data_IF_664437464352
#
_entry.id   IF_664437464352
#
_cell.length_a   1.000
_cell.length_b   1.000
_cell.length_c   1.000
_cell.angle_alpha   90.00
_cell.angle_beta   90.00
_cell.angle_gamma   90.00
#
_symmetry.space_group_name_H-M   'P 1'
#
loop_
_entity.id
_entity.type
_entity.pdbx_description
1 polymer ?
#
# COMPACT_ATOMS: atom_id res chain seq x y z
N UNK A 1 -1.74 13.58 27.04
CA UNK A 1 -0.61 14.15 26.42
C UNK A 1 0.11 13.13 25.90
N UNK A 2 0.28 12.56 24.52
CA UNK A 2 0.94 11.90 23.64
C UNK A 2 2.40 11.73 23.71
N UNK A 3 2.69 10.82 23.98
CA UNK A 3 4.28 10.15 24.14
C UNK A 3 4.99 9.99 22.62
N UNK A 4 5.30 11.47 22.28
CA UNK A 4 6.24 12.22 21.65
C UNK A 4 7.88 11.32 22.07
N UNK A 5 8.35 11.25 21.33
CA UNK A 5 9.71 10.98 21.21
C UNK A 5 10.52 9.30 22.50
N UNK A 6 10.09 8.07 21.48
CA UNK A 6 11.09 7.23 21.75
C UNK A 6 11.34 6.98 20.44
N UNK A 7 12.44 7.94 20.00
CA UNK A 7 13.69 7.45 18.53
C UNK A 7 14.67 6.47 19.47
N UNK A 8 14.40 5.55 18.50
CA UNK A 8 15.81 4.29 19.17
C UNK A 8 16.43 4.92 18.45
N UNK A 9 17.44 5.43 19.32
CA UNK A 9 18.90 6.30 19.11
C UNK A 9 20.37 5.47 17.95
N UNK A 10 19.73 4.22 17.64
CA UNK A 10 20.96 3.74 16.63
C UNK A 10 20.80 3.48 15.51
N UNK A 11 20.15 4.14 14.68
CA UNK A 11 19.64 4.11 13.42
C UNK A 11 20.88 5.31 12.71
N UNK A 12 21.77 4.87 12.12
CA UNK A 12 22.47 5.46 11.42
C UNK A 12 21.53 6.57 10.24
N UNK A 13 21.92 8.30 10.48
CA UNK A 13 20.83 8.99 10.25
C UNK A 13 21.73 8.98 8.39
N UNK A 14 20.62 8.32 8.00
CA UNK A 14 20.22 8.40 6.04
C UNK A 14 19.67 9.45 5.58
N UNK A 15 20.50 10.43 4.84
CA UNK A 15 19.73 11.42 4.05
C UNK A 15 18.48 11.15 3.50
N UNK A 16 17.28 11.44 3.61
CA UNK A 16 16.11 11.18 3.02
C UNK A 16 16.35 11.25 1.34
N UNK A 17 15.74 10.43 0.85
CA UNK A 17 16.14 10.74 -1.05
C UNK A 17 15.07 12.18 -1.43
N UNK A 18 15.32 12.97 -1.82
CA UNK A 18 14.83 13.74 -3.00
C UNK A 18 13.69 13.37 -3.79
N UNK A 19 12.32 13.64 -2.94
CA UNK A 19 10.96 13.04 -3.54
C UNK A 19 10.52 13.83 -5.04
N UNK A 20 10.17 13.06 -5.81
CA UNK A 20 9.59 14.03 -7.05
C UNK A 20 8.46 15.30 -7.08
N UNK A 21 7.99 14.88 -5.80
CA UNK A 21 7.11 16.47 -5.51
C UNK A 21 8.19 17.13 -5.31
N UNK A 22 8.87 17.47 -4.35
CA UNK A 22 10.15 18.32 -4.03
C UNK A 22 11.12 19.21 -5.32
N UNK A 23 11.38 18.12 -5.97
CA UNK A 23 11.51 18.63 -6.83
C UNK A 23 10.96 19.66 -8.39
N UNK A 24 9.63 19.00 -8.34
CA UNK A 24 8.65 19.32 -8.93
C UNK A 24 8.15 20.74 -8.60
N UNK A 25 8.07 20.69 -6.98
CA UNK A 25 7.74 22.24 -6.20
C UNK A 25 8.67 23.30 -6.49
N UNK A 26 10.18 22.72 -6.46
CA UNK A 26 11.63 23.82 -6.71
C UNK A 26 10.87 24.12 -8.00
N UNK A 27 11.16 23.20 -9.11
CA UNK A 27 10.91 24.04 -10.23
C UNK A 27 10.16 24.77 -10.53
N UNK A 28 8.67 24.69 -10.09
CA UNK A 28 7.26 25.40 -10.12
C UNK A 28 7.93 26.65 -10.04
N UNK A 29 8.12 26.93 -8.88
CA UNK A 29 8.72 27.81 -7.78
C UNK A 29 9.67 28.97 -8.70
N UNK A 30 10.72 27.88 -9.23
CA UNK A 30 11.43 28.41 -9.87
C UNK A 30 11.07 29.18 -11.57
N UNK A 31 10.50 28.61 -12.02
CA UNK A 31 9.10 28.97 -12.86
C UNK A 31 8.59 30.13 -12.54
N UNK A 32 7.86 30.50 -11.83
CA UNK A 32 7.15 31.50 -11.51
C UNK A 32 8.07 32.47 -11.53
N UNK A 33 9.21 32.50 -10.82
CA UNK A 33 10.16 33.73 -10.56
C UNK A 33 10.85 34.19 -11.27
N UNK A 34 11.30 33.10 -12.25
CA UNK A 34 11.69 33.37 -13.72
C UNK A 34 10.36 34.17 -14.86
N UNK A 35 9.28 34.11 -14.52
CA UNK A 35 8.67 34.36 -15.39
C UNK A 35 8.32 36.00 -15.08
N UNK A 36 8.44 36.12 -13.78
CA UNK A 36 8.25 37.67 -13.66
C UNK A 36 9.60 38.18 -13.76
N UNK A 37 10.74 38.04 -13.49
CA UNK A 37 11.87 38.30 -13.83
C UNK A 37 11.93 39.05 -15.44
N UNK A 38 11.45 37.95 -16.43
CA UNK A 38 11.54 38.39 -17.80
C UNK A 38 10.26 39.20 -18.51
N UNK A 39 9.31 39.59 -17.27
CA UNK A 39 8.58 40.57 -17.46
C UNK A 39 8.80 41.88 -16.58
N UNK A 40 10.16 41.68 -16.06
CA UNK A 40 10.92 43.27 -16.08
C UNK A 40 10.75 43.43 -14.35
N UNK A 41 10.29 42.77 -13.79
CA UNK A 41 10.17 42.64 -12.07
C UNK A 41 12.01 42.85 -11.82
N UNK A 42 12.09 43.59 -11.19
CA UNK A 42 13.80 43.72 -10.54
C UNK A 42 13.47 44.52 -9.48
N UNK A 43 13.10 43.60 -8.20
CA UNK A 43 14.01 43.73 -6.83
C UNK A 43 13.27 44.37 -5.70
N UNK A 44 12.27 45.13 -6.24
CA UNK A 44 11.22 45.32 -4.67
C UNK A 44 10.15 44.23 -4.66
N UNK A 45 9.04 44.28 -5.78
CA UNK A 45 7.74 43.51 -5.42
C UNK A 45 7.81 41.85 -5.69
N UNK A 46 8.43 41.20 -5.31
CA UNK A 46 8.78 40.38 -5.49
C UNK A 46 7.47 38.75 -5.49
N UNK A 47 7.45 38.37 -6.24
CA UNK A 47 6.08 38.00 -6.62
C UNK A 47 5.72 36.29 -5.62
N UNK A 48 5.81 36.70 -4.55
CA UNK A 48 5.80 35.75 -3.47
C UNK A 48 4.45 35.15 -3.62
N UNK A 49 3.63 35.72 -3.88
CA UNK A 49 1.90 34.80 -4.22
C UNK A 49 1.76 34.13 -5.34
N UNK A 50 2.30 34.22 -6.36
CA UNK A 50 2.95 33.12 -7.24
C UNK A 50 3.93 31.95 -6.94
N UNK A 51 4.76 32.00 -6.14
CA UNK A 51 5.44 31.12 -5.86
C UNK A 51 4.69 30.30 -4.98
N UNK A 52 4.28 31.19 -3.45
CA UNK A 52 3.43 30.38 -2.63
C UNK A 52 1.94 29.25 -3.62
N UNK A 53 1.31 30.13 -4.56
CA UNK A 53 0.14 29.45 -4.63
C UNK A 53 0.81 27.91 -5.57
N UNK A 54 1.91 28.06 -6.12
CA UNK A 54 2.69 26.99 -6.85
C UNK A 54 2.70 26.03 -6.13
N UNK A 55 3.60 26.28 -4.49
CA UNK A 55 3.49 25.33 -3.74
C UNK A 55 2.45 24.42 -3.36
N UNK A 56 1.11 25.05 -2.78
CA UNK A 56 0.63 24.51 -2.75
C UNK A 56 -0.71 23.92 -3.32
N UNK A 57 -0.61 24.28 -4.69
CA UNK A 57 -1.40 23.65 -5.62
C UNK A 57 -0.65 22.44 -6.26
N UNK A 58 0.93 21.79 -5.88
CA UNK A 58 1.83 20.73 -5.91
C UNK A 58 1.18 19.84 -4.99
N UNK A 59 0.53 19.18 -5.76
CA UNK A 59 -0.12 17.47 -5.02
C UNK A 59 0.37 16.54 -5.89
N UNK A 60 0.63 15.14 -4.63
CA UNK A 60 1.04 14.08 -4.92
C UNK A 60 0.77 13.39 -6.60
N UNK A 61 -0.68 13.37 -6.63
CA UNK A 61 -1.40 12.96 -7.53
C UNK A 61 -1.80 14.19 -8.72
N UNK A 62 -1.67 14.02 -9.61
CA UNK A 62 -1.85 14.64 -10.93
C UNK A 62 -3.37 15.28 -10.85
N UNK A 63 -4.54 14.33 -10.78
CA UNK A 63 -6.01 14.39 -10.36
C UNK A 63 -6.54 15.51 -9.23
N UNK A 64 -5.52 15.23 -7.97
CA UNK A 64 -6.37 16.40 -7.23
C UNK A 64 -5.70 17.85 -7.27
N UNK A 65 -4.56 17.67 -8.30
CA UNK A 65 -4.00 19.02 -9.24
C UNK A 65 -4.97 20.26 -9.39
N UNK A 66 -6.08 19.85 -10.54
CA UNK A 66 -6.51 20.12 -11.22
C UNK A 66 -8.24 20.90 -10.08
N UNK A 67 -8.65 19.88 -8.83
CA UNK A 67 -9.89 20.53 -7.90
C UNK A 67 -8.91 21.45 -7.26
N UNK A 68 -7.35 21.13 -6.56
CA UNK A 68 -6.87 22.11 -5.66
C UNK A 68 -6.33 23.61 -6.31
N UNK A 69 -6.07 23.36 -7.80
CA UNK A 69 -6.04 24.77 -8.30
C UNK A 69 -7.28 25.46 -8.36
N UNK A 70 -8.65 24.95 -8.83
CA UNK A 70 -9.72 25.25 -9.41
C UNK A 70 -10.21 26.12 -7.75
N UNK A 71 -10.02 24.80 -6.52
CA UNK A 71 -10.50 25.41 -5.32
C UNK A 71 -9.52 27.11 -5.19
N UNK A 72 -8.44 26.79 -5.47
CA UNK A 72 -7.56 28.23 -5.01
C UNK A 72 -7.85 29.36 -5.70
N UNK A 73 -8.58 29.13 -7.34
CA UNK A 73 -8.72 29.98 -8.40
C UNK A 73 -9.79 31.13 -7.39
N UNK A 74 -10.80 30.35 -7.10
CA UNK A 74 -12.55 30.12 -6.74
C UNK A 74 -12.35 31.20 -5.35
N UNK A 75 -11.70 30.57 -4.46
CA UNK A 75 -10.95 31.38 -2.98
C UNK A 75 -10.44 33.02 -3.30
N UNK A 76 -9.52 32.78 -4.61
CA UNK A 76 -8.77 34.18 -4.71
C UNK A 76 -10.33 35.44 -5.51
N UNK A 77 -11.08 34.80 -5.96
CA UNK A 77 -11.87 35.56 -6.71
C UNK A 77 -12.70 36.29 -5.24
N UNK A 78 -13.02 35.34 -4.80
CA UNK A 78 -14.32 35.27 -3.65
C UNK A 78 -13.54 36.52 -2.41
N UNK A 79 -11.84 35.98 -2.60
CA UNK A 79 -11.52 36.80 -1.06
C UNK A 79 -10.90 38.11 -1.93
N UNK A 80 -10.77 38.17 -3.03
CA UNK A 80 -10.36 39.59 -4.07
C UNK A 80 -11.65 40.53 -3.92
N UNK A 81 -12.88 39.83 -3.93
CA UNK A 81 -14.29 40.94 -4.17
C UNK A 81 -14.50 41.38 -2.93
N UNK A 82 -14.26 40.71 -1.72
CA UNK A 82 -14.86 41.23 -0.60
C UNK A 82 -13.60 42.23 0.17
N UNK A 83 -12.20 42.22 -0.13
CA UNK A 83 -11.03 42.44 -0.21
C UNK A 83 -11.58 44.47 -1.00
N UNK A 84 -11.61 44.13 -2.10
CA UNK A 84 -12.06 44.91 -3.10
C UNK A 84 -13.05 45.82 -2.37
N UNK A 85 -14.05 45.40 -2.00
CA UNK A 85 -15.27 45.77 -1.51
C UNK A 85 -14.91 47.05 -0.29
N UNK A 86 -14.29 45.91 0.80
CA UNK A 86 -13.96 47.22 1.71
C UNK A 86 -12.65 48.11 1.98
N UNK A 87 -11.93 47.55 0.55
CA UNK A 87 -10.82 48.92 0.45
C UNK A 87 -11.27 50.05 -0.79
N UNK A 88 -12.49 49.82 -0.99
CA UNK A 88 -13.26 51.12 -1.78
C UNK A 88 -14.16 52.01 -0.50
N UNK A 89 -15.33 50.75 0.64
CA UNK A 89 -15.59 51.74 1.78
C UNK A 89 -15.10 52.44 2.47
N UNK A 90 -13.04 51.84 2.53
CA UNK A 90 -12.55 52.81 3.58
C UNK A 90 -12.10 54.05 2.57
N UNK A 91 -12.31 54.12 0.95
CA UNK A 91 -11.73 54.84 0.32
C UNK A 91 -12.71 56.38 0.74
N UNK A 92 -14.14 55.41 0.34
CA UNK A 92 -15.13 56.59 0.17
C UNK A 92 -15.81 57.43 1.14
N UNK A 93 -14.96 56.41 2.57
CA UNK A 93 -15.11 56.66 3.86
C UNK A 93 -14.24 56.75 5.06
N UNK A 94 -13.38 57.78 4.71
CA UNK A 94 -12.28 57.87 5.44
C UNK A 94 -12.15 58.03 7.16
N UNK A 95 -13.49 58.05 7.92
CA UNK A 95 -14.17 58.05 8.97
C UNK A 95 -14.14 56.90 9.66
N UNK A 96 -13.85 55.61 8.94
CA UNK A 96 -14.33 54.58 9.06
C UNK A 96 -12.86 53.62 9.66
N UNK A 97 -11.65 54.21 8.81
CA UNK A 97 -10.47 53.86 9.34
C UNK A 97 -9.50 54.53 10.28
N UNK A 98 -10.52 55.89 11.22
CA UNK A 98 -9.82 56.50 12.06
C UNK A 98 -9.77 55.48 13.10
N UNK A 99 -10.77 55.21 13.23
CA UNK A 99 -11.00 53.94 14.54
C UNK A 99 -10.22 52.68 14.33
N UNK A 100 -8.82 52.52 14.57
CA UNK A 100 -8.63 50.93 14.71
C UNK A 100 -9.67 49.89 15.61
N UNK A 101 -10.14 50.01 16.21
CA UNK A 101 -10.69 49.39 16.53
C UNK A 101 -11.93 48.32 15.50
N UNK A 102 -12.79 49.50 15.07
CA UNK A 102 -13.56 49.81 13.96
C UNK A 102 -13.07 48.69 12.86
N UNK A 103 -11.68 48.83 12.19
CA UNK A 103 -11.41 48.42 11.33
C UNK A 103 -11.03 46.92 11.56
N UNK A 104 -10.38 46.72 12.68
CA UNK A 104 -10.75 45.35 12.75
C UNK A 104 -11.48 44.54 13.11
N UNK A 105 -12.81 45.01 13.35
CA UNK A 105 -14.36 45.07 13.35
C UNK A 105 -14.72 44.15 11.79
N UNK A 106 -14.30 45.31 11.25
CA UNK A 106 -14.89 45.28 10.03
C UNK A 106 -14.36 44.07 9.04
N UNK A 107 -12.78 44.00 9.54
CA UNK A 107 -11.99 43.00 8.81
C UNK A 107 -12.62 41.54 8.93
N UNK A 108 -13.23 41.55 10.53
CA UNK A 108 -13.29 40.19 11.13
C UNK A 108 -14.86 40.16 10.23
N UNK A 109 -15.63 40.75 10.20
CA UNK A 109 -16.60 40.56 9.15
C UNK A 109 -16.53 40.52 7.92
N UNK A 110 -15.65 40.76 7.22
CA UNK A 110 -15.20 40.84 5.95
C UNK A 110 -14.60 38.77 6.02
N UNK A 111 -13.39 38.59 6.60
CA UNK A 111 -13.63 37.13 7.04
C UNK A 111 -14.57 36.55 7.13
N UNK A 112 -15.22 36.62 8.04
CA UNK A 112 -16.99 35.93 7.93
C UNK A 112 -17.51 35.99 6.16
N UNK A 113 -17.66 36.86 6.21
CA UNK A 113 -18.58 37.25 4.57
C UNK A 113 -17.47 36.51 3.19
N UNK A 114 -16.13 36.08 3.56
CA UNK A 114 -15.59 35.40 2.70
C UNK A 114 -15.42 34.04 2.94
N UNK A 115 -15.69 33.42 3.97
CA UNK A 115 -15.89 32.12 4.45
C UNK A 115 -17.63 31.80 3.64
N UNK A 116 -18.62 32.38 4.50
CA UNK A 116 -19.64 32.07 4.18
C UNK A 116 -20.09 32.41 2.68
N UNK A 117 -18.92 32.97 1.68
CA UNK A 117 -19.52 33.08 0.41
C UNK A 117 -18.98 31.92 -0.34
N UNK A 118 -18.10 31.32 0.30
CA UNK A 118 -17.30 30.01 -0.46
C UNK A 118 -18.04 29.10 0.17
N UNK A 119 -18.59 28.97 1.30
CA UNK A 119 -19.97 27.63 1.92
C UNK A 119 -20.86 27.95 0.33
N UNK A 120 -21.92 29.07 0.12
CA UNK A 120 -22.85 29.31 -0.35
C UNK A 120 -22.39 29.00 -1.77
N UNK A 121 -21.18 28.91 -2.55
CA UNK A 121 -20.58 28.60 -3.43
C UNK A 121 -20.85 27.36 -3.88
N UNK A 122 -21.08 26.32 -2.76
CA UNK A 122 -20.40 24.51 -2.13
C UNK A 122 -19.06 24.69 -2.28
N UNK A 123 -18.22 25.26 -2.10
CA UNK A 123 -16.78 25.08 -2.06
C UNK A 123 -16.28 25.02 -1.20
N UNK A 124 -16.60 24.63 0.02
CA UNK A 124 -15.74 25.22 1.60
C UNK A 124 -14.40 24.96 1.56
N UNK A 125 -13.94 23.91 0.89
CA UNK A 125 -12.47 23.81 0.73
C UNK A 125 -11.89 25.03 0.04
N UNK A 126 -12.52 25.87 -0.72
CA UNK A 126 -11.69 27.31 -1.09
C UNK A 126 -12.07 28.70 0.39
N UNK A 127 -12.46 28.00 1.34
CA UNK A 127 -12.62 29.34 1.73
C UNK A 127 -11.83 29.71 2.85
N UNK A 128 -10.62 28.55 3.36
CA UNK A 128 -9.85 29.46 3.80
C UNK A 128 -9.07 29.98 3.09
N UNK A 129 -8.84 30.02 1.85
CA UNK A 129 -8.08 30.64 0.66
C UNK A 129 -8.63 32.21 0.75
N UNK A 130 -10.22 32.23 0.70
CA UNK A 130 -11.08 33.63 0.58
C UNK A 130 -10.26 33.99 1.80
N UNK A 131 -10.33 34.02 2.93
CA UNK A 131 -10.38 34.48 4.14
C UNK A 131 -8.53 35.09 3.97
N UNK A 132 -8.10 34.53 3.43
CA UNK A 132 -6.25 34.43 3.65
C UNK A 132 -6.09 35.60 2.56
N UNK A 133 -6.67 35.38 1.61
CA UNK A 133 -6.63 36.55 0.09
C UNK A 133 -7.12 38.07 0.62
N UNK A 134 -8.53 37.85 1.13
CA UNK A 134 -9.15 38.79 1.60
C UNK A 134 -7.88 39.93 2.57
N UNK A 135 -7.65 38.79 3.59
CA UNK A 135 -6.70 39.46 4.61
C UNK A 135 -5.37 40.09 3.60
N UNK A 136 -4.87 39.44 3.24
CA UNK A 136 -3.80 40.12 2.02
C UNK A 136 -3.74 41.16 1.31
N UNK A 137 -4.62 40.97 0.94
CA UNK A 137 -5.74 42.66 0.15
C UNK A 137 -5.46 43.71 1.04
N UNK A 138 -6.57 43.88 2.40
CA UNK A 138 -6.59 44.74 3.29
C UNK A 138 -5.48 45.05 3.99
N UNK A 139 -4.56 43.99 4.33
CA UNK A 139 -3.81 44.20 5.37
C UNK A 139 -2.20 44.45 4.72
N UNK A 140 -1.47 43.77 3.63
CA UNK A 140 -0.40 44.26 2.62
C UNK A 140 -0.33 45.37 2.36
N UNK A 141 -1.32 45.85 1.65
CA UNK A 141 -1.27 47.21 0.96
C UNK A 141 -1.64 48.57 1.29
N UNK A 142 -0.91 49.20 2.09
CA UNK A 142 -2.14 50.36 2.75
C UNK A 142 -2.13 51.68 1.58
N UNK A 143 -1.40 51.39 0.23
CA UNK A 143 -2.17 52.32 -0.70
C UNK A 143 -2.94 52.30 -1.37
N UNK A 144 -4.14 53.28 -0.71
CA UNK A 144 -5.55 53.61 -0.70
C UNK A 144 -5.93 53.76 -2.09
N UNK A 145 -4.64 54.41 -3.28
CA UNK A 145 -5.20 54.73 -4.33
C UNK A 145 -5.13 54.15 -5.34
N UNK A 146 -4.61 52.99 -5.50
CA UNK A 146 -5.15 51.79 -6.45
C UNK A 146 -5.27 50.28 -6.08
N UNK A 147 -6.70 50.55 -5.60
CA UNK A 147 -7.12 48.65 -4.82
C UNK A 147 -7.71 48.44 -5.93
N UNK A 148 -8.27 48.28 -6.80
CA UNK A 148 -8.65 47.91 -8.23
C UNK A 148 -7.07 46.83 -9.20
N UNK A 149 -6.42 47.59 -8.99
CA UNK A 149 -4.92 47.15 -9.42
C UNK A 149 -4.31 46.01 -8.71
N UNK A 150 -4.64 46.59 -7.46
CA UNK A 150 -3.72 45.78 -5.93
C UNK A 150 -4.59 43.91 -6.74
N UNK A 151 -5.88 44.54 -6.62
CA UNK A 151 -6.35 43.23 -6.84
C UNK A 151 -6.31 42.08 -7.91
N UNK A 152 -6.67 42.91 -8.84
CA UNK A 152 -5.76 42.32 -10.67
C UNK A 152 -4.35 41.98 -10.19
N UNK A 153 -3.97 42.23 -9.79
CA UNK A 153 -2.37 41.98 -9.64
C UNK A 153 -2.44 40.63 -8.82
N UNK A 154 -2.85 40.64 -7.65
CA UNK A 154 -3.37 39.37 -6.94
C UNK A 154 -3.74 38.18 -7.61
N UNK A 155 -4.90 38.65 -8.44
CA UNK A 155 -5.58 37.34 -9.17
C UNK A 155 -4.52 36.73 -10.18
N UNK A 156 -3.72 37.86 -10.75
CA UNK A 156 -2.72 37.06 -12.20
C UNK A 156 -2.07 36.45 -11.12
N UNK A 157 -1.54 36.70 -10.38
CA UNK A 157 0.09 35.80 -9.62
C UNK A 157 -0.97 34.39 -9.01
N UNK A 158 -1.98 34.16 -8.71
CA UNK A 158 -2.35 33.42 -8.40
C UNK A 158 -2.80 32.43 -9.71
N UNK A 159 -3.06 33.29 -10.54
CA UNK A 159 -3.44 32.31 -11.92
C UNK A 159 -2.12 31.67 -12.46
N UNK A 160 -0.79 32.58 -12.61
CA UNK A 160 0.47 32.44 -12.91
C UNK A 160 0.71 31.00 -11.89
N UNK A 161 0.73 30.94 -10.39
CA UNK A 161 1.70 30.22 -9.89
C UNK A 161 0.43 29.05 -10.08
N UNK A 162 -0.52 28.72 -10.18
CA UNK A 162 -1.85 27.27 -10.34
C UNK A 162 -1.39 26.87 -11.48
N UNK A 163 -1.50 27.84 -12.86
CA UNK A 163 -0.93 27.50 -14.41
C UNK A 163 0.56 26.63 -14.57
N UNK A 164 1.55 27.44 -13.86
CA UNK A 164 2.78 26.93 -13.77
C UNK A 164 2.73 25.28 -12.51
N UNK A 165 2.39 25.36 -11.59
CA UNK A 165 1.59 24.27 -10.83
C UNK A 165 1.53 23.16 -11.70
N UNK A 166 0.43 22.84 -11.83
CA UNK A 166 -0.12 22.23 -13.13
C UNK A 166 0.43 21.92 -14.20
N UNK A 167 0.83 22.58 -15.14
CA UNK A 167 1.53 22.10 -16.07
C UNK A 167 3.00 21.24 -15.76
N UNK A 168 3.64 21.81 -14.72
CA UNK A 168 4.83 20.90 -14.13
C UNK A 168 4.31 19.79 -13.78
N UNK A 169 3.46 19.78 -12.70
CA UNK A 169 2.77 18.54 -12.51
C UNK A 169 2.06 17.16 -13.68
N UNK A 170 1.68 17.59 -14.98
CA UNK A 170 1.27 17.08 -15.81
C UNK A 170 2.96 16.48 -16.21
N UNK A 171 3.80 16.77 -16.36
CA UNK A 171 5.19 16.73 -16.81
C UNK A 171 5.61 15.31 -15.84
N UNK A 172 5.79 14.19 -16.19
CA UNK A 172 6.33 13.48 -15.84
C UNK A 172 7.23 12.49 -16.13
N UNK A 173 8.30 13.46 -14.75
CA UNK A 173 9.76 12.48 -15.37
C UNK A 173 9.63 11.55 -15.85
N UNK A 174 10.06 10.90 -17.00
CA UNK A 174 10.35 9.58 -17.46
C UNK A 174 11.33 8.77 -16.31
N UNK A 175 10.63 8.27 -15.50
CA UNK A 175 11.60 7.18 -14.64
C UNK A 175 11.38 5.77 -15.03
N UNK A 176 12.61 4.66 -15.40
CA UNK A 176 12.44 3.80 -15.91
C UNK A 176 12.07 2.71 -14.90
N UNK A 177 10.69 2.22 -15.61
CA UNK A 177 10.06 1.44 -14.49
C UNK A 177 10.93 0.01 -14.68
N UNK A 178 11.00 -0.87 -13.84
CA UNK A 178 11.69 -1.95 -13.89
C UNK A 178 10.80 -3.65 -13.96
N UNK A 179 10.34 -3.16 -15.70
CA UNK A 179 9.46 -4.38 -16.00
C UNK A 179 10.51 -5.78 -16.13
N UNK A 180 11.36 -5.49 -15.75
CA UNK A 180 12.25 -7.06 -15.70
C UNK A 180 12.71 -7.76 -14.14
N UNK A 181 11.54 -6.84 -13.27
CA UNK A 181 11.42 -7.30 -12.13
C UNK A 181 10.30 -8.19 -11.43
N UNK A 182 10.35 -9.40 -10.61
CA UNK A 182 9.43 -9.51 -10.56
C UNK A 182 8.86 -9.82 -8.93
N UNK A 183 8.01 -8.79 -8.21
CA UNK A 183 8.84 -8.91 -6.81
C UNK A 183 7.52 -10.51 -6.28
N UNK A 184 8.08 -10.61 -5.08
CA UNK A 184 7.59 -11.55 -4.37
C UNK A 184 7.02 -11.43 -3.16
N UNK A 185 5.89 -11.31 -2.52
CA UNK A 185 5.19 -10.53 -1.19
C UNK A 185 4.41 -11.61 -0.38
N UNK A 186 4.92 -11.88 0.90
CA UNK A 186 4.01 -12.66 1.67
C UNK A 186 2.42 -11.83 1.67
N UNK A 187 1.67 -12.46 1.83
CA UNK A 187 0.27 -12.10 2.52
C UNK A 187 -0.06 -11.63 4.15
N UNK A 188 0.63 -12.55 4.89
CA UNK A 188 0.47 -12.35 5.76
C UNK A 188 1.07 -11.35 6.52
N UNK A 189 1.97 -10.05 5.43
CA UNK A 189 2.72 -9.41 5.40
C UNK A 189 2.07 -7.87 5.10
N UNK A 190 0.40 -7.97 4.27
CA UNK A 190 -0.10 -6.82 3.82
C UNK A 190 -1.84 -6.97 4.96
N UNK A 191 -1.74 -8.54 5.62
CA UNK A 191 -3.02 -8.22 6.21
C UNK A 191 -2.91 -8.88 7.88
N UNK A 192 -3.58 -8.64 8.93
CA UNK A 192 -2.94 -9.25 10.08
C UNK A 192 -3.27 -10.47 10.31
N UNK A 193 -4.33 -10.97 9.45
CA UNK A 193 -4.70 -12.22 9.88
C UNK A 193 -5.75 -13.14 8.47
N UNK A 194 -5.84 -14.62 8.38
CA UNK A 194 -6.11 -14.95 7.12
C UNK A 194 -7.76 -14.63 6.97
N UNK A 195 -7.87 -13.88 8.41
CA UNK A 195 -9.43 -13.98 7.89
C UNK A 195 -9.91 -12.53 7.82
N UNK A 196 -9.21 -11.58 8.13
CA UNK A 196 -9.21 -10.28 7.59
C UNK A 196 -9.27 -9.79 6.26
N UNK A 197 -10.04 -8.54 5.64
CA UNK A 197 -9.86 -8.65 4.58
C UNK A 197 -8.43 -7.29 4.41
N UNK A 198 -7.87 -7.35 3.02
CA UNK A 198 -6.24 -6.11 3.17
C UNK A 198 -7.06 -5.04 3.78
N UNK A 199 -5.54 -4.10 3.77
CA UNK A 199 -6.23 -2.45 4.51
C UNK A 199 -6.74 -1.66 3.23
N UNK A 200 -7.86 -1.59 3.23
CA UNK A 200 -8.15 -0.37 1.75
C UNK A 200 -6.90 0.01 0.93
N UNK A 201 -6.72 1.58 1.89
CA UNK A 201 -5.02 1.95 1.66
C UNK A 201 -4.26 0.91 0.94
N UNK A 202 -4.02 -0.52 1.50
CA UNK A 202 -3.00 -1.19 0.75
C UNK A 202 -3.63 -1.63 -0.46
N UNK A 203 -4.90 -1.89 -0.31
CA UNK A 203 -5.58 -2.81 -1.53
C UNK A 203 -5.17 -1.83 -3.13
N UNK A 204 -5.69 -0.81 -2.56
CA UNK A 204 -5.37 0.41 -3.53
C UNK A 204 -4.35 0.65 -4.21
N UNK A 205 -3.10 0.41 -3.41
CA UNK A 205 -1.84 1.19 -4.07
C UNK A 205 -1.19 -0.56 -3.96
N UNK A 206 -1.67 -1.04 -3.60
CA UNK A 206 -1.38 -2.78 -4.63
C UNK A 206 -1.97 -2.95 -6.03
N UNK A 207 -2.86 -2.39 -6.27
CA UNK A 207 -3.96 -2.29 -7.22
C UNK A 207 -3.29 -1.49 -8.75
N UNK A 208 -3.06 -0.17 -7.72
CA UNK A 208 -1.96 0.95 -8.50
C UNK A 208 -1.16 0.32 -9.06
N UNK A 209 0.06 -0.33 -8.22
CA UNK A 209 1.23 -1.03 -9.09
C UNK A 209 0.84 -2.22 -9.98
N UNK A 210 -0.13 -3.04 -9.80
CA UNK A 210 -0.82 -3.89 -10.82
C UNK A 210 -0.96 -3.02 -11.92
N UNK A 211 -1.95 -2.33 -12.27
CA UNK A 211 -2.69 -1.34 -13.43
C UNK A 211 -0.95 -0.81 -13.94
N UNK A 212 0.12 -0.09 -13.35
CA UNK A 212 0.83 0.13 -13.84
C UNK A 212 2.11 -0.58 -14.17
N UNK A 213 2.10 -2.13 -14.32
CA UNK A 213 3.00 -2.95 -14.84
C UNK A 213 3.59 -3.60 -13.82
N UNK A 214 3.45 -3.23 -12.61
CA UNK A 214 4.34 -4.16 -11.85
C UNK A 214 4.19 -5.38 -11.82
N UNK A 215 5.42 -6.45 -11.59
CA UNK A 215 4.71 -7.93 -11.58
C UNK A 215 5.05 -8.37 -10.18
N UNK A 216 3.70 -8.55 -9.59
CA UNK A 216 3.82 -8.84 -8.29
C UNK A 216 2.92 -10.13 -8.02
N UNK A 217 3.69 -11.33 -6.99
CA UNK A 217 3.40 -12.69 -7.06
C UNK A 217 3.03 -12.41 -5.74
N UNK A 218 2.06 -12.46 -5.09
CA UNK A 218 1.66 -12.65 -3.58
C UNK A 218 1.72 -14.44 -3.23
N UNK A 219 2.40 -14.14 -1.86
CA UNK A 219 2.63 -15.78 -1.55
C UNK A 219 2.04 -16.03 -0.36
N UNK A 220 1.59 -17.55 -0.02
CA UNK A 220 0.82 -18.01 1.36
C UNK A 220 0.71 -18.86 1.48
N UNK A 221 0.91 -19.70 2.75
CA UNK A 221 1.09 -20.40 3.58
C UNK A 221 0.13 -21.75 3.19
N UNK A 222 -1.05 -21.25 3.09
CA UNK A 222 -2.38 -21.80 2.57
C UNK A 222 -2.46 -21.70 1.57
N UNK A 223 -3.67 -23.02 1.19
CA UNK A 223 -4.50 -23.21 0.14
C UNK A 223 -5.38 -21.50 -0.29
N UNK A 224 -5.39 -21.65 -1.63
CA UNK A 224 -6.54 -20.33 -2.01
C UNK A 224 -7.55 -20.07 -1.38
N UNK A 225 -8.12 -21.11 -0.60
CA UNK A 225 -9.22 -20.90 -0.16
C UNK A 225 -9.25 -20.37 1.18
N UNK A 226 -7.96 -20.38 1.58
CA UNK A 226 -8.09 -19.51 3.12
C UNK A 226 -7.84 -18.28 2.73
N UNK A 227 -7.20 -17.49 1.69
CA UNK A 227 -6.86 -16.39 1.94
C UNK A 227 -7.74 -15.47 1.04
N UNK A 228 -8.89 -16.26 0.03
CA UNK A 228 -9.56 -15.60 -0.99
C UNK A 228 -10.64 -14.27 -0.43
N UNK A 229 -10.54 -14.20 0.99
CA UNK A 229 -10.66 -12.86 1.82
C UNK A 229 -10.33 -11.55 1.64
N UNK A 230 -9.04 -12.23 1.57
CA UNK A 230 -7.66 -11.20 1.85
C UNK A 230 -7.26 -10.25 0.13
N UNK A 231 -7.79 -11.63 -1.00
CA UNK A 231 -7.51 -11.52 -1.83
C UNK A 231 -8.97 -10.31 -2.76
N UNK A 232 -10.18 -10.24 -2.10
CA UNK A 232 -10.95 -9.95 -2.67
C UNK A 232 -10.82 -8.29 -2.87
N UNK A 233 -10.89 -7.92 -4.33
CA UNK A 233 -10.49 -7.12 -4.62
C UNK A 233 -9.02 -6.94 -5.28
N UNK A 234 -8.26 -7.91 -5.16
CA UNK A 234 -6.70 -7.33 -5.65
C UNK A 234 -7.25 -7.80 -7.06
N UNK A 235 -6.39 -6.86 -7.99
CA UNK A 235 -6.08 -7.21 -9.38
C UNK A 235 -4.95 -8.21 -9.42
N UNK A 236 -5.32 -9.30 -9.82
CA UNK A 236 -3.60 -10.32 -9.87
C UNK A 236 -3.18 -10.04 -11.47
N UNK A 237 -1.89 -9.48 -11.40
CA UNK A 237 -1.26 -10.03 -12.65
C UNK A 237 0.08 -10.55 -12.38
N UNK A 238 0.27 -11.57 -11.74
CA UNK A 238 1.10 -12.86 -11.90
C UNK A 238 -0.04 -14.24 -11.21
N UNK A 239 0.93 -15.49 -11.43
CA UNK A 239 0.30 -16.21 -10.75
C UNK A 239 0.80 -16.08 -9.31
N UNK A 240 0.05 -17.06 -8.09
CA UNK A 240 0.36 -16.99 -6.26
C UNK A 240 0.87 -17.78 -6.23
N UNK A 241 1.85 -18.05 -5.32
CA UNK A 241 2.67 -19.45 -4.51
C UNK A 241 2.35 -19.49 -3.73
N UNK A 242 1.53 -20.78 -3.32
CA UNK A 242 0.28 -21.52 -2.19
C UNK A 242 0.76 -22.86 -1.80
N UNK A 243 0.48 -22.79 -0.31
CA UNK A 243 0.14 -24.01 0.77
C UNK A 243 1.99 -23.77 0.95
N UNK A 244 2.59 -22.52 1.14
CA UNK A 244 4.24 -23.16 1.69
C UNK A 244 5.10 -23.32 0.81
N UNK A 245 4.75 -22.77 -0.81
CA UNK A 245 5.88 -23.41 -1.79
C UNK A 245 5.39 -24.68 -2.62
N UNK A 246 4.32 -25.71 -1.89
CA UNK A 246 4.29 -26.73 -2.28
C UNK A 246 3.19 -26.86 -3.72
N UNK A 247 2.60 -25.11 -4.50
CA UNK A 247 1.73 -24.59 -5.15
C UNK A 247 1.94 -23.63 -6.10
N UNK A 248 1.70 -23.42 -7.09
CA UNK A 248 1.44 -22.51 -7.87
C UNK A 248 -0.13 -22.45 -8.57
N UNK A 249 -0.69 -20.89 -8.65
CA UNK A 249 -2.28 -21.22 -8.87
C UNK A 249 -2.48 -19.70 -9.37
N UNK A 250 -3.19 -20.02 -10.34
CA UNK A 250 -3.40 -18.89 -11.27
C UNK A 250 -5.20 -18.65 -10.58
N UNK A 251 -4.75 -17.78 -10.27
CA UNK A 251 -6.19 -17.14 -9.57
C UNK A 251 -7.12 -16.47 -10.63
N UNK A 252 -6.62 -16.29 -11.54
CA UNK A 252 -7.77 -15.58 -12.72
C UNK A 252 -8.16 -16.99 -13.58
N UNK A 253 -7.54 -17.81 -13.56
CA UNK A 253 -8.10 -19.06 -14.61
C UNK A 253 -9.11 -20.15 -13.56
N UNK A 254 -8.38 -19.88 -12.36
CA UNK A 254 -8.76 -20.79 -10.92
C UNK A 254 -8.62 -22.37 -11.21
N UNK A 255 -7.28 -22.19 -11.48
CA UNK A 255 -6.38 -23.03 -11.93
C UNK A 255 -5.27 -23.37 -10.79
N UNK A 256 -4.74 -24.54 -10.56
CA UNK A 256 -3.14 -25.18 -10.46
C UNK A 256 -2.24 -25.21 -11.11
N UNK A 257 -1.36 -24.60 -11.77
CA UNK A 257 -0.08 -24.35 -12.75
C UNK A 257 0.79 -25.75 -12.38
N UNK A 258 1.27 -25.57 -11.45
CA UNK A 258 2.30 -26.93 -10.48
C UNK A 258 1.54 -27.43 -9.23
N UNK A 259 2.32 -28.60 -8.87
CA UNK A 259 1.94 -28.70 -7.97
C UNK A 259 2.90 -29.43 -7.37
N UNK A 260 4.04 -29.32 -6.04
CA UNK A 260 5.07 -30.63 -5.37
C UNK A 260 4.08 -31.43 -4.78
N UNK A 261 3.99 -32.29 -4.83
CA UNK A 261 3.56 -33.71 -4.11
C UNK A 261 4.59 -34.37 -3.45
N UNK A 262 3.80 -35.21 -2.28
CA UNK A 262 4.67 -36.25 -1.93
C UNK A 262 4.81 -37.70 -2.58
N UNK A 263 5.96 -38.48 -3.03
CA UNK A 263 5.84 -39.75 -3.82
C UNK A 263 4.76 -40.35 -2.60
N UNK A 264 4.70 -41.43 -3.26
CA UNK A 264 4.13 -43.13 -2.45
C UNK A 264 4.89 -43.58 -1.94
N UNK A 265 5.83 -43.77 -2.31
CA UNK A 265 7.02 -44.32 -1.58
C UNK A 265 7.31 -43.48 0.17
N UNK A 266 7.09 -42.05 -0.40
CA UNK A 266 7.34 -41.24 1.02
C UNK A 266 6.13 -41.29 1.88
N UNK A 267 5.10 -41.13 1.39
CA UNK A 267 3.89 -40.82 1.73
C UNK A 267 3.18 -42.16 2.68
N UNK A 268 3.17 -43.37 1.85
CA UNK A 268 2.67 -44.49 2.68
C UNK A 268 3.50 -44.47 3.91
N UNK A 269 4.38 -44.61 4.45
CA UNK A 269 5.27 -44.55 5.59
C UNK A 269 4.82 -43.66 6.42
N UNK A 270 4.46 -42.44 6.01
CA UNK A 270 3.76 -41.66 6.75
C UNK A 270 3.14 -41.76 7.80
N UNK A 271 2.09 -42.24 6.90
CA UNK A 271 0.73 -43.00 6.80
C UNK A 271 0.53 -43.72 8.31
N UNK A 272 1.07 -45.01 7.52
CA UNK A 272 1.31 -45.77 8.25
C UNK A 272 1.84 -45.56 9.94
N UNK A 273 2.59 -44.66 9.89
CA UNK A 273 3.37 -44.31 11.28
C UNK A 273 2.29 -43.52 12.15
N UNK A 274 1.64 -42.68 11.24
CA UNK A 274 0.29 -41.82 11.85
C UNK A 274 -0.93 -42.50 12.60
N UNK A 275 -1.25 -43.61 11.86
CA UNK A 275 -1.78 -44.75 12.29
C UNK A 275 -1.63 -45.52 13.38
N UNK A 276 -0.22 -45.91 13.56
CA UNK A 276 0.34 -46.07 14.45
C UNK A 276 0.47 -45.97 15.83
N UNK A 277 0.78 -44.45 15.47
CA UNK A 277 0.69 -43.64 17.24
C UNK A 277 -0.98 -42.87 17.52
N UNK A 278 -1.95 -43.10 16.50
CA UNK A 278 -3.36 -43.54 16.88
C UNK A 278 -4.04 -41.80 16.45
N UNK A 279 -3.14 -40.90 15.71
CA UNK A 279 -3.05 -39.81 15.59
C UNK A 279 -4.52 -39.48 14.06
N UNK A 280 -5.30 -38.45 14.75
CA UNK A 280 -5.83 -37.97 13.48
C UNK A 280 -5.44 -37.43 12.72
N UNK A 281 -4.90 -36.85 11.09
CA UNK A 281 -4.23 -36.22 10.19
C UNK A 281 -5.48 -35.75 8.87
N UNK A 282 -5.35 -34.80 8.54
CA UNK A 282 -5.95 -33.91 6.97
C UNK A 282 -4.71 -34.63 5.98
N UNK A 283 -5.05 -35.00 5.06
CA UNK A 283 -4.34 -35.09 3.88
C UNK A 283 -5.19 -34.61 3.06
N UNK A 284 -4.20 -33.62 2.33
CA UNK A 284 -4.31 -32.41 1.31
C UNK A 284 -3.76 -32.86 -0.45
N UNK A 285 -4.66 -32.73 -0.95
CA UNK A 285 -4.49 -33.02 -2.45
C UNK A 285 -5.01 -32.27 -3.69
N UNK A 286 -4.69 -31.91 -4.56
CA UNK A 286 -4.94 -31.23 -5.18
C UNK A 286 -5.76 -32.52 -6.52
N UNK A 287 -7.06 -32.03 -6.99
CA UNK A 287 -7.71 -32.86 -8.01
C UNK A 287 -8.65 -31.88 -8.78
N UNK A 288 -8.76 -32.17 -10.01
CA UNK A 288 -9.40 -31.25 -10.99
C UNK A 288 -9.36 -29.71 -10.70
N UNK A 289 -8.25 -29.09 -10.42
CA UNK A 289 -7.67 -28.14 -9.90
C UNK A 289 -8.25 -27.56 -8.45
N UNK A 290 -9.18 -28.35 -7.95
CA UNK A 290 -9.48 -28.72 -6.53
C UNK A 290 -8.92 -28.64 -5.41
N UNK A 291 -8.84 -27.94 -4.37
CA UNK A 291 -7.53 -28.33 -3.18
C UNK A 291 -8.99 -29.50 -2.58
N UNK A 292 -8.68 -31.16 -2.28
CA UNK A 292 -9.49 -32.00 -1.33
C UNK A 292 -8.74 -31.95 -0.02
N UNK A 293 -9.39 -32.02 1.18
CA UNK A 293 -9.09 -32.98 2.34
C UNK A 293 -9.77 -33.67 2.72
N UNK A 294 -8.80 -34.60 2.92
CA UNK A 294 -9.27 -35.83 3.23
C UNK A 294 -9.22 -36.48 4.82
N UNK A 295 -9.77 -36.91 5.56
CA UNK A 295 -9.69 -37.24 6.81
C UNK A 295 -10.03 -38.70 7.34
N UNK A 296 -9.83 -38.82 8.58
CA UNK A 296 -9.88 -40.13 9.13
C UNK A 296 -11.12 -39.91 10.33
N UNK A 297 -12.16 -40.48 10.22
CA UNK A 297 -12.97 -40.18 10.64
C UNK A 297 -13.15 -39.75 11.89
N UNK A 298 -12.29 -40.26 13.16
CA UNK A 298 -12.55 -39.98 14.22
C UNK A 298 -11.82 -39.31 15.00
N UNK A 299 -12.74 -37.89 14.82
CA UNK A 299 -11.83 -36.99 15.33
C UNK A 299 -12.23 -36.37 17.33
N UNK A 300 -11.54 -36.79 18.37
CA UNK A 300 -11.55 -36.61 19.71
C UNK A 300 -11.66 -35.28 20.00
N UNK A 301 -12.17 -34.48 20.48
CA UNK A 301 -11.84 -33.20 21.48
C UNK A 301 -11.49 -31.85 20.64
N UNK A 302 -10.47 -31.42 21.38
CA UNK A 302 -10.14 -29.93 20.45
C UNK A 302 -10.07 -29.97 19.28
N UNK A 303 -9.71 -30.78 17.98
CA UNK A 303 -9.43 -30.89 16.66
C UNK A 303 -10.86 -31.16 16.03
N UNK A 304 -12.38 -31.29 17.02
CA UNK A 304 -13.89 -31.19 16.00
C UNK A 304 -13.88 -30.03 15.83
N UNK A 305 -13.65 -28.98 16.61
CA UNK A 305 -13.77 -27.86 16.73
C UNK A 305 -13.21 -26.78 15.61
N UNK A 306 -11.80 -27.60 15.21
CA UNK A 306 -10.61 -26.96 14.57
C UNK A 306 -11.36 -27.65 12.73
N UNK A 307 -12.16 -28.80 12.81
CA UNK A 307 -12.42 -29.59 11.89
C UNK A 307 -13.92 -28.87 11.54
N UNK A 308 -14.98 -28.85 12.27
CA UNK A 308 -15.93 -28.22 12.07
C UNK A 308 -16.24 -26.77 11.38
N UNK A 309 -15.01 -26.11 11.75
CA UNK A 309 -14.66 -24.90 11.65
C UNK A 309 -14.37 -24.72 10.40
N UNK A 310 -13.46 -25.56 9.71
CA UNK A 310 -12.83 -25.68 8.26
C UNK A 310 -13.86 -26.29 7.67
N UNK A 311 -14.63 -27.10 7.41
CA UNK A 311 -16.01 -27.51 6.90
C UNK A 311 -16.82 -26.46 6.16
N UNK A 312 -16.80 -25.59 7.24
CA UNK A 312 -18.08 -24.20 6.88
C UNK A 312 -17.00 -23.44 5.82
N UNK A 313 -16.39 -23.89 5.31
CA UNK A 313 -15.16 -23.00 3.50
C UNK A 313 -15.84 -23.31 2.79
N UNK A 314 -16.68 -22.43 2.16
CA UNK A 314 -17.13 -22.65 0.80
C UNK A 314 -16.25 -23.36 -0.62
N UNK A 315 -14.85 -23.01 -0.30
CA UNK A 315 -14.16 -23.18 -1.12
C UNK A 315 -13.38 -24.52 -1.21
N UNK A 316 -13.39 -25.25 -0.49
CA UNK A 316 -13.21 -26.84 -0.18
C UNK A 316 -13.80 -27.91 -0.32
N UNK A 317 -13.43 -29.10 -0.71
CA UNK A 317 -14.22 -30.29 -0.30
C UNK A 317 -13.56 -31.09 0.79
N UNK A 318 -14.36 -31.36 1.82
CA UNK A 318 -13.56 -31.85 3.19
C UNK A 318 -14.71 -33.23 2.50
N UNK A 319 -13.62 -34.36 2.49
CA UNK A 319 -14.31 -36.08 2.27
C UNK A 319 -13.35 -36.97 3.59
N UNK A 320 -15.01 -37.50 3.87
CA UNK A 320 -14.49 -38.24 4.98
C UNK A 320 -13.75 -40.00 4.10
N UNK A 321 -12.68 -40.43 4.51
CA UNK A 321 -12.12 -41.86 4.05
C UNK A 321 -10.93 -40.97 3.39
N UNK A 322 -10.57 -42.19 2.55
CA UNK A 322 -9.42 -42.08 1.72
C UNK A 322 -9.60 -42.51 0.00
N UNK A 323 -9.97 -41.81 -0.40
CA UNK A 323 -10.69 -41.71 -2.23
C UNK A 323 -9.69 -40.87 -2.71
N UNK A 324 -8.04 -40.91 -2.80
CA UNK A 324 -7.39 -40.27 -3.40
C UNK A 324 -6.26 -41.37 -3.95
N UNK A 325 -5.44 -40.92 -5.45
CA UNK A 325 -4.32 -42.01 -5.71
C UNK A 325 -3.08 -41.56 -5.08
N UNK A 326 -2.32 -42.16 -4.96
CA UNK A 326 -1.00 -42.19 -4.53
C UNK A 326 -0.44 -41.33 -5.71
N UNK A 327 0.30 -39.77 -5.27
CA UNK A 327 0.99 -39.05 -6.02
C UNK A 327 0.41 -38.01 -5.90
N UNK A 328 -0.98 -37.64 -5.60
CA UNK A 328 -1.98 -36.70 -5.61
C UNK A 328 -1.51 -35.86 -4.40
N UNK A 329 -1.24 -36.37 -3.51
CA UNK A 329 -0.52 -35.34 -1.73
C UNK A 329 0.00 -34.48 -1.75
N UNK A 330 -0.51 -33.59 -1.94
CA UNK A 330 0.85 -32.05 -1.47
C UNK A 330 1.32 -32.46 -0.39
N UNK A 331 0.48 -32.23 1.08
CA UNK A 331 1.04 -32.27 2.20
C UNK A 331 -0.03 -33.07 3.24
N UNK A 332 0.72 -33.69 4.52
CA UNK A 332 -0.21 -33.96 5.73
C UNK A 332 -0.59 -32.65 6.69
N UNK A 333 -1.50 -32.62 7.64
CA UNK A 333 -1.35 -31.60 8.35
C UNK A 333 -1.80 -32.11 9.53
N UNK A 334 -1.13 -32.57 11.00
CA UNK A 334 -1.36 -33.14 11.66
C UNK A 334 -1.61 -31.80 13.21
N UNK A 335 -2.62 -32.04 13.95
CA UNK A 335 -2.95 -31.25 14.75
C UNK A 335 -2.89 -31.87 15.90
N UNK A 336 -2.01 -31.26 17.45
CA UNK A 336 -2.00 -31.72 18.43
C UNK A 336 -1.41 -30.64 19.77
N UNK A 337 -1.48 -31.11 20.85
CA UNK A 337 -0.93 -30.10 21.97
C UNK A 337 0.26 -29.81 21.41
N UNK A 338 0.93 -28.76 21.91
CA UNK A 338 2.09 -28.04 21.25
C UNK A 338 3.33 -29.21 21.98
N UNK A 339 3.09 -29.64 23.52
CA UNK A 339 3.89 -30.20 23.81
C UNK A 339 4.33 -31.41 23.09
N UNK A 340 3.30 -32.26 22.54
CA UNK A 340 3.13 -33.34 21.70
C UNK A 340 3.87 -33.71 20.40
N UNK A 341 4.23 -32.49 19.65
CA UNK A 341 4.39 -32.18 18.65
C UNK A 341 6.13 -32.69 18.35
N UNK A 342 6.65 -32.36 19.50
CA UNK A 342 8.37 -32.74 19.24
C UNK A 342 8.38 -34.08 19.23
N UNK A 343 7.19 -35.00 20.19
CA UNK A 343 7.44 -36.68 20.10
C UNK A 343 7.22 -37.06 18.72
N UNK A 344 5.87 -36.31 17.95
CA UNK A 344 5.34 -36.93 16.79
C UNK A 344 6.33 -37.01 15.60
N UNK A 345 6.71 -35.12 16.00
CA UNK A 345 8.32 -35.05 14.80
C UNK A 345 9.64 -36.33 14.76
N UNK A 346 9.75 -36.38 16.12
CA UNK A 346 10.94 -37.35 16.48
C UNK A 346 10.11 -38.94 15.97
N UNK A 347 9.08 -39.17 15.97
CA UNK A 347 8.59 -40.30 15.49
C UNK A 347 8.90 -40.42 14.22
N UNK A 348 8.38 -39.50 13.50
CA UNK A 348 8.52 -39.50 11.91
C UNK A 348 9.78 -39.53 11.32
N UNK A 349 10.74 -38.75 12.64
CA UNK A 349 12.26 -39.22 11.69
C UNK A 349 12.72 -40.51 11.93
N UNK A 350 12.37 -41.32 12.44
CA UNK A 350 12.62 -42.75 12.50
C UNK A 350 12.10 -43.14 11.80
N UNK A 351 11.53 -42.82 10.59
CA UNK A 351 10.84 -43.75 9.61
C UNK A 351 11.41 -43.27 8.17
N UNK A 352 11.61 -42.11 7.96
CA UNK A 352 11.62 -41.43 6.91
C UNK A 352 13.64 -41.34 7.25
N UNK A 353 13.96 -41.34 5.65
CA UNK A 353 15.77 -41.03 5.24
C UNK A 353 15.58 -39.47 5.52
N UNK A 354 16.68 -38.87 6.06
CA UNK A 354 16.72 -37.55 6.25
C UNK A 354 17.24 -36.90 4.87
N UNK A 355 16.50 -35.40 5.04
CA UNK A 355 16.12 -34.34 3.39
C UNK A 355 14.85 -35.29 2.86
N UNK A 356 14.23 -36.24 2.65
CA UNK A 356 13.08 -36.58 1.92
C UNK A 356 11.40 -35.48 1.77
N UNK A 357 11.68 -35.24 3.32
CA UNK A 357 10.39 -34.40 3.60
C UNK A 357 11.02 -32.66 4.20
N UNK A 358 9.78 -32.26 4.26
CA UNK A 358 10.38 -30.91 5.16
C UNK A 358 8.89 -31.15 6.08
N UNK A 359 9.28 -30.33 7.46
CA UNK A 359 8.47 -30.74 8.66
C UNK A 359 8.12 -29.17 8.96
N UNK A 360 7.03 -28.70 8.80
CA UNK A 360 6.64 -26.84 9.39
C UNK A 360 5.61 -27.55 10.38
N UNK A 361 6.44 -26.68 12.00
CA UNK A 361 5.26 -26.22 12.77
C UNK A 361 4.84 -24.98 13.09
N UNK A 362 3.62 -24.81 13.45
CA UNK A 362 2.76 -23.43 13.28
C UNK A 362 1.62 -23.49 14.44
N UNK A 363 1.74 -22.45 15.15
CA UNK A 363 0.51 -22.43 16.14
C UNK A 363 -0.90 -22.54 15.17
N UNK A 364 -1.46 -23.10 16.30
CA UNK A 364 -3.24 -23.87 15.55
C UNK A 364 -3.96 -22.51 16.36
N UNK A 365 -4.51 -21.43 15.68
CA UNK A 365 -5.76 -20.80 16.06
C UNK A 365 -7.44 -21.98 16.57
N UNK A 366 -7.71 -21.80 17.66
CA UNK A 366 -8.68 -22.25 18.55
C UNK A 366 -8.27 -22.84 19.75
N UNK A 367 -7.10 -22.99 20.58
CA UNK A 367 -6.61 -23.31 21.52
C UNK A 367 -5.46 -22.78 21.84
N UNK A 368 -5.11 -22.14 22.86
CA UNK A 368 -3.73 -21.50 23.25
C UNK A 368 -2.71 -22.89 23.47
N UNK A 369 -2.57 -23.92 23.34
CA UNK A 369 -1.51 -24.91 23.33
C UNK A 369 -1.78 -25.66 22.38
N UNK A 370 -2.57 -24.98 21.42
CA UNK A 370 -2.71 -26.48 20.34
C UNK A 370 -1.39 -26.38 18.69
N UNK A 371 -0.77 -27.00 18.32
CA UNK A 371 0.31 -26.83 17.24
C UNK A 371 -0.17 -27.97 15.94
N UNK A 372 -0.17 -26.92 15.22
CA UNK A 372 -0.49 -28.15 13.62
C UNK A 372 1.07 -28.37 13.20
N UNK A 373 1.33 -29.80 12.88
CA UNK A 373 2.69 -29.96 11.79
C UNK A 373 2.10 -30.18 11.10
N UNK A 374 2.91 -29.86 9.57
CA UNK A 374 2.83 -29.46 8.60
C UNK A 374 3.81 -30.45 8.08
N UNK A 375 3.74 -31.67 7.09
CA UNK A 375 4.89 -32.47 6.15
C UNK A 375 4.48 -32.53 4.97
N UNK A 376 5.32 -31.96 4.08
CA UNK A 376 5.43 -31.24 2.80
C UNK A 376 6.62 -31.85 2.21
N UNK A 377 6.57 -32.40 0.62
CA UNK A 377 7.85 -33.27 -0.12
C UNK A 377 8.99 -32.48 0.14
N UNK A 378 10.30 -32.46 -0.04
CA UNK A 378 11.72 -31.49 0.27
C UNK A 378 11.48 -30.40 -0.92
N UNK A 379 11.29 -30.18 -2.12
CA UNK A 379 10.98 -29.43 -2.88
C UNK A 379 10.26 -28.14 -3.01
N UNK A 380 8.48 -28.68 -1.74
CA UNK A 380 7.96 -27.81 -1.14
C UNK A 380 8.44 -26.52 -0.59
N UNK A 381 9.33 -25.82 -0.80
CA UNK A 381 9.68 -24.32 -0.64
C UNK A 381 8.94 -22.99 -1.06
N UNK A 382 9.15 -22.12 -0.32
CA UNK A 382 8.81 -20.73 -1.19
C UNK A 382 9.68 -19.99 -2.56
N UNK A 383 10.63 -20.41 -1.38
CA UNK A 383 12.39 -19.95 -2.05
C UNK A 383 12.28 -20.77 -3.67
N UNK A 384 12.20 -22.03 -3.94
CA UNK A 384 12.13 -23.11 -4.75
C UNK A 384 10.73 -22.72 -5.57
N UNK A 385 9.48 -22.26 -4.87
CA UNK A 385 8.12 -22.55 -5.86
C UNK A 385 8.58 -20.80 -6.66
N UNK A 386 9.42 -19.70 -6.16
CA UNK A 386 9.50 -18.62 -6.96
C UNK A 386 10.38 -19.09 -7.80
N UNK A 387 11.43 -19.63 -7.91
CA UNK A 387 12.30 -20.19 -9.23
C UNK A 387 11.66 -20.45 -10.40
N UNK A 388 10.35 -21.83 -9.64
CA UNK A 388 9.84 -22.55 -10.50
C UNK A 388 8.58 -21.82 -11.67
N UNK A 389 7.91 -20.55 -10.41
CA UNK A 389 7.86 -19.52 -11.73
C UNK A 389 8.08 -19.09 -12.22
N UNK A 390 9.36 -18.34 -11.53
CA UNK A 390 10.04 -17.39 -12.91
C UNK A 390 10.58 -17.90 -14.09
N UNK A 391 11.18 -19.51 -13.77
CA UNK A 391 11.50 -20.28 -15.09
C UNK A 391 9.90 -20.71 -15.94
N UNK A 392 8.91 -20.97 -15.40
CA UNK A 392 7.71 -21.53 -16.29
C UNK A 392 7.65 -19.83 -16.68
N UNK A 393 7.46 -18.61 -16.80
CA UNK A 393 6.82 -17.15 -16.82
C UNK A 393 8.55 -17.23 -18.03
N UNK A 394 9.53 -17.29 -17.68
CA UNK A 394 10.61 -17.58 -18.78
C UNK A 394 10.50 -18.48 -19.89
N UNK A 395 9.98 -19.60 -20.01
CA UNK A 395 9.59 -20.46 -21.08
C UNK A 395 8.47 -19.67 -21.92
N UNK A 396 7.20 -19.06 -21.50
CA UNK A 396 6.83 -17.94 -22.08
C UNK A 396 7.35 -17.00 -22.75
N UNK A 397 8.48 -16.83 -22.52
CA UNK A 397 8.83 -15.52 -22.79
C UNK A 397 9.45 -14.62 -22.61
N UNK A 398 9.03 -14.64 -21.02
CA UNK A 398 9.41 -13.18 -19.99
C UNK A 398 10.37 -13.71 -19.42
N UNK A 399 11.71 -12.61 -19.57
CA UNK A 399 12.75 -12.53 -18.44
C UNK A 399 12.67 -11.92 -17.54
N UNK A 400 12.51 -12.50 -16.03
CA UNK A 400 11.88 -11.87 -15.25
C UNK A 400 13.18 -12.48 -13.91
N UNK A 401 13.30 -11.06 -13.22
CA UNK A 401 14.41 -11.08 -11.80
C UNK A 401 13.89 -11.18 -10.67
N UNK A 402 13.49 -12.69 -9.97
CA UNK A 402 12.88 -12.61 -8.70
C UNK A 402 13.76 -11.68 -7.76
N UNK A 403 12.57 -11.04 -6.98
CA UNK A 403 12.92 -10.01 -5.46
C UNK A 403 11.89 -10.38 -4.47
N UNK A 404 12.12 -11.23 -3.43
CA UNK A 404 11.80 -10.97 -2.32
C UNK A 404 11.39 -10.03 -1.45
N UNK A 405 10.55 -9.44 -1.23
CA UNK A 405 10.03 -8.24 0.15
C UNK A 405 10.00 -8.65 0.95
N UNK A 406 10.44 -7.95 1.95
CA UNK A 406 10.02 -8.49 3.36
C UNK A 406 9.83 -7.36 4.97
N UNK A 407 9.08 -7.49 5.17
CA UNK A 407 9.46 -6.48 6.66
C UNK A 407 9.94 -6.90 7.73
N UNK A 408 10.99 -6.16 8.26
CA UNK A 408 11.90 -6.43 9.15
C UNK A 408 11.38 -7.15 10.34
N UNK A 409 10.18 -6.21 10.84
CA UNK A 409 9.36 -6.88 11.88
C UNK A 409 8.34 -7.51 11.31
N UNK A 410 7.64 -8.46 12.21
CA UNK A 410 6.05 -8.97 11.97
C UNK A 410 5.18 -7.98 11.92
N UNK A 411 3.60 -7.96 10.85
CA UNK A 411 2.65 -7.12 10.40
C UNK A 411 2.45 -6.64 12.10
N UNK A 412 2.44 -4.89 12.41
CA UNK A 412 1.63 -4.69 13.86
C UNK A 412 0.61 -3.86 12.90
N UNK A 413 0.53 -3.25 12.12
CA UNK A 413 -0.47 -2.04 11.77
C UNK A 413 -0.82 -1.92 10.58
N UNK A 414 -1.41 -1.42 9.83
CA UNK A 414 -1.56 -1.14 8.43
C UNK A 414 -0.75 -0.03 7.45
N UNK A 415 0.13 0.61 8.45
CA UNK A 415 1.42 1.20 7.91
C UNK A 415 2.77 0.37 7.74
N UNK A 416 2.54 -0.84 7.92
CA UNK A 416 3.73 -1.90 7.29
C UNK A 416 3.26 -2.21 6.16
N UNK A 417 1.94 -2.64 6.00
CA UNK A 417 1.25 -2.90 4.51
C UNK A 417 1.94 -1.91 3.47
N UNK A 418 1.26 -0.75 3.77
CA UNK A 418 1.86 0.23 3.09
C UNK A 418 3.01 0.58 2.79
N UNK A 419 3.65 0.65 3.89
CA UNK A 419 5.68 0.73 3.90
C UNK A 419 5.82 -0.16 2.58
N UNK A 420 5.50 -1.84 2.97
CA UNK A 420 5.92 -2.36 2.37
C UNK A 420 5.65 -2.52 0.55
N UNK A 421 4.66 -1.57 0.62
CA UNK A 421 3.88 -1.78 -1.14
C UNK A 421 4.71 -0.21 -1.67
N UNK A 422 5.41 0.53 -0.80
CA UNK A 422 6.33 1.41 -1.10
C UNK A 422 7.27 1.31 -1.29
N UNK A 423 8.61 -0.33 -0.43
CA UNK A 423 9.25 -0.73 -0.93
C UNK A 423 9.55 -1.53 -2.55
N UNK A 424 7.89 -1.98 -2.63
CA UNK A 424 8.20 -2.29 -3.94
C UNK A 424 7.94 -1.30 -5.37
N UNK A 425 7.18 -0.08 -4.45
CA UNK A 425 7.09 1.07 -5.62
C UNK A 425 8.55 1.71 -6.07
N UNK A 426 8.96 1.61 -4.73
CA UNK A 426 10.42 2.14 -5.11
C UNK A 426 11.27 1.61 -5.45
N UNK A 427 11.20 -0.06 -5.45
CA UNK A 427 12.05 -1.06 -6.78
C UNK A 427 11.47 -0.89 -8.22
N UNK A 428 10.63 -1.08 -8.40
CA UNK A 428 9.99 -0.81 -9.59
C UNK A 428 9.98 0.25 -10.42
N UNK A 429 10.10 1.74 -9.78
CA UNK A 429 10.01 2.95 -9.97
C UNK A 429 10.84 3.55 -9.21
N UNK A 430 12.40 3.05 -9.42
CA UNK A 430 13.54 3.79 -8.76
C UNK A 430 13.76 5.29 -8.68
N UNK A 431 13.68 6.19 -7.55
CA UNK A 431 13.85 7.56 -7.49
C UNK A 431 15.37 7.93 -7.92
N UNK A 432 15.13 9.14 -9.18
CA UNK A 432 16.09 9.63 -9.90
C UNK A 432 17.52 10.19 -9.20
N UNK A 433 17.29 10.14 -8.09
CA UNK A 433 18.48 11.07 -7.22
C UNK A 433 18.19 10.62 -5.55
N UNK A 434 19.45 10.13 -5.70
CA UNK A 434 19.79 9.75 -4.09
C UNK A 434 19.08 8.19 -3.87
N UNK A 435 19.20 7.26 -4.93
CA UNK A 435 18.30 6.01 -4.20
C UNK A 435 19.06 5.28 -3.21
N UNK A 436 19.41 5.00 -1.94
CA UNK A 436 20.20 5.02 -0.93
C UNK A 436 20.35 2.77 -1.27
N UNK A 437 21.82 2.80 -1.59
CA UNK A 437 22.63 1.70 -1.43
C UNK A 437 21.74 0.58 -0.81
N UNK A 438 21.40 0.64 0.40
CA UNK A 438 20.56 -0.06 1.31
C UNK A 438 19.55 -0.59 0.72
N UNK A 439 18.53 -0.30 -0.56
CA UNK A 439 17.49 -0.51 -1.32
C UNK A 439 17.85 -2.10 -1.92
N UNK A 440 18.88 -1.64 -2.07
CA UNK A 440 19.92 -2.87 -3.11
C UNK A 440 19.52 -4.52 -1.93
N UNK A 441 20.19 -4.00 -0.45
CA UNK A 441 20.44 -5.43 0.36
C UNK A 441 19.17 -5.71 1.18
N UNK A 442 17.91 -4.77 1.25
CA UNK A 442 16.98 -5.57 2.10
C UNK A 442 15.94 -5.91 1.25
N UNK A 443 16.10 -5.55 -0.27
CA UNK A 443 14.94 -6.57 -1.08
C UNK A 443 15.62 -8.06 -2.05
N UNK A 444 17.04 -7.86 -1.55
CA UNK A 444 17.87 -9.24 -2.35
C UNK A 444 18.56 -10.19 -0.92
N UNK A 445 17.44 -9.60 0.14
CA UNK A 445 18.15 -10.83 1.34
C UNK A 445 17.46 -11.98 1.32
#
# INVERSE_FOLDING_TARGET
>A
MPRLLHREDDEPWVLPHLGQRIVKTTVAVFLCLMFYYLRGYRGQDMPTEAAITAIICMQPYVRGTGAYAFNRFVGTLIGAFWGLLLLLLLNDFPSLGQSVLLLYAMMALGVLLSLYSAVLVRMPDAAGLASIVFLCIVIAFPDIEAPLRQAAHRILDVFVGTTVATVVNVFRLPRAKRRDLMFFVRTRELAPDRFSHMPPTALMQLNYLYQDGARISLMSEHAPAFFALQMSGVKLSAPLVVMDGAAIYDANENRYLQAVTIPPEDSSPVRARLEALGLSYFTYTIHNDKTCVFHSGDYRGEETIVLERMRRSPYRSYLEGEIYEPGEIVYFKIIAPRAQIGEIEYSLRTVLPKGRLRRVVRPQQGGEDLAALYIYAHGATMEQAQKRLVEMLREQGESLTPVSVRLRAPYRSERDAIHLLHLVGNAYEPPLLFAPKKIRREIVG
#
